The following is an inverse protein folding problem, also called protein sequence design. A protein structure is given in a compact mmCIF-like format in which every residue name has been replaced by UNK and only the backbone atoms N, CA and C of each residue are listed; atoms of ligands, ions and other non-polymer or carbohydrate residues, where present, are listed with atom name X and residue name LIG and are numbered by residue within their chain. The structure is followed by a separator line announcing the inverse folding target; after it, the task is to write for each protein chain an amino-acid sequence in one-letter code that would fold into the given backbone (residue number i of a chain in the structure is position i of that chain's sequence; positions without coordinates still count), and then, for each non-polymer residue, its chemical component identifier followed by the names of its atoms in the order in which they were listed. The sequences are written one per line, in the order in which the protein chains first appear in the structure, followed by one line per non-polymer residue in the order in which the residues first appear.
data_IF_622178636673
#
_entry.id   IF_622178636673
#
_cell.length_a   1.000
_cell.length_b   1.000
_cell.length_c   1.000
_cell.angle_alpha   90.00
_cell.angle_beta   90.00
_cell.angle_gamma   90.00
#
_symmetry.space_group_name_H-M   'P 1'
#
loop_
_entity.id
_entity.type
_entity.pdbx_description
1 polymer ?
#
# COMPACT_ATOMS: atom_id res chain seq x y z
N UNK A 1 -6.97 11.84 12.44
CA UNK A 1 -6.37 12.40 11.38
C UNK A 1 -6.45 11.39 10.63
N UNK A 2 -6.12 11.64 8.97
CA UNK A 2 -5.82 10.76 8.19
C UNK A 2 -4.61 9.88 8.19
N UNK A 3 -4.74 8.94 7.69
CA UNK A 3 -3.60 8.27 7.85
C UNK A 3 -2.12 8.44 6.83
N UNK A 4 -0.91 9.38 7.53
CA UNK A 4 0.20 9.44 6.46
C UNK A 4 0.36 8.58 5.10
N UNK A 5 0.29 9.59 4.21
CA UNK A 5 0.96 8.62 2.92
C UNK A 5 2.50 8.40 3.15
N UNK A 6 3.37 7.20 1.89
CA UNK A 6 4.56 7.00 2.48
C UNK A 6 5.16 7.94 1.86
N UNK A 7 4.98 8.73 1.67
CA UNK A 7 5.87 10.31 1.19
C UNK A 7 5.60 10.99 2.44
N UNK A 8 4.80 10.94 3.34
CA UNK A 8 5.05 12.18 4.44
C UNK A 8 5.64 10.90 5.64
N UNK A 9 5.45 9.66 5.82
CA UNK A 9 6.38 8.84 6.70
C UNK A 9 7.53 9.11 6.22
N UNK A 10 8.24 8.93 5.10
CA UNK A 10 9.64 8.92 4.88
C UNK A 10 10.16 10.25 4.90
N UNK A 11 9.40 11.37 4.81
CA UNK A 11 9.72 13.15 5.54
C UNK A 11 9.99 13.20 6.64
N UNK A 12 9.07 12.54 7.37
CA UNK A 12 9.12 12.68 9.08
C UNK A 12 10.38 11.68 9.37
N UNK A 13 10.86 10.45 9.16
CA UNK A 13 12.20 9.92 9.12
C UNK A 13 13.22 9.76 8.72
N UNK A 14 12.82 10.94 8.04
CA UNK A 14 14.73 12.13 7.20
C UNK A 14 14.62 13.35 7.90
N UNK A 15 13.49 13.67 8.57
CA UNK A 15 13.38 15.04 9.21
C UNK A 15 13.98 14.65 10.43
N UNK A 16 13.79 13.59 10.95
CA UNK A 16 14.31 13.21 12.47
C UNK A 16 13.02 13.59 13.42
N UNK A 17 11.75 14.59 12.79
CA UNK A 17 10.16 13.27 13.76
C UNK A 17 9.86 12.35 14.17
N UNK A 18 10.34 11.14 13.29
CA UNK A 18 10.24 9.71 13.48
C UNK A 18 11.24 9.09 13.95
N UNK A 19 11.52 8.14 14.27
CA UNK A 19 12.87 7.55 14.42
C UNK A 19 12.48 6.42 13.74
N UNK A 20 11.23 6.09 13.58
CA UNK A 20 11.08 4.45 12.66
C UNK A 20 9.76 4.99 11.69
N UNK A 21 9.58 4.52 10.49
CA UNK A 21 8.38 4.90 9.62
C UNK A 21 8.07 3.00 9.24
N UNK A 22 7.29 3.23 9.01
CA UNK A 22 6.36 1.80 8.08
C UNK A 22 5.57 2.65 7.05
N UNK A 23 6.30 1.52 5.73
CA UNK A 23 6.25 2.18 4.22
C UNK A 23 5.99 0.33 3.72
N UNK A 24 4.64 0.17 2.62
CA UNK A 24 4.58 -0.94 2.21
C UNK A 24 6.04 -0.99 1.40
N UNK A 25 6.15 -2.51 0.64
CA UNK A 25 7.06 -3.14 -0.09
C UNK A 25 7.36 -2.84 -1.26
N UNK A 26 5.74 -2.53 -2.18
CA UNK A 26 5.51 -2.43 -3.17
C UNK A 26 5.97 -0.61 -3.25
N UNK A 27 6.24 0.35 -2.51
CA UNK A 27 6.31 1.51 -2.33
C UNK A 27 7.57 2.01 -2.33
N UNK A 28 8.83 0.95 -1.46
CA UNK A 28 9.94 0.56 -1.43
C UNK A 28 10.78 0.40 -2.58
N UNK A 29 9.87 -0.37 -3.85
CA UNK A 29 10.63 -0.75 -5.17
C UNK A 29 10.31 -0.09 -6.08
N UNK A 30 8.94 1.16 -5.83
CA UNK A 30 8.52 2.31 -6.76
C UNK A 30 9.70 3.12 -6.60
N UNK A 31 10.00 2.99 -5.29
CA UNK A 31 10.79 4.27 -4.74
C UNK A 31 12.40 4.26 -5.16
N UNK A 32 12.81 2.81 -5.12
CA UNK A 32 14.10 2.52 -5.67
C UNK A 32 14.40 2.57 -7.48
N UNK A 33 13.08 2.62 -7.57
CA UNK A 33 13.13 2.43 -9.43
C UNK A 33 13.10 3.88 -9.44
N UNK A 34 12.35 4.91 -9.38
CA UNK A 34 12.26 6.02 -9.87
C UNK A 34 12.53 7.37 -8.90
N UNK A 35 13.40 7.04 -7.97
CA UNK A 35 13.45 8.01 -6.67
C UNK A 35 15.11 7.32 -5.96
N UNK A 36 16.36 6.60 -6.70
CA UNK A 36 16.69 5.93 -6.23
C UNK A 36 17.54 6.51 -4.93
N UNK A 37 18.28 8.06 -5.07
CA UNK A 37 18.76 8.96 -4.33
C UNK A 37 18.00 9.35 -3.22
N UNK A 38 16.27 9.31 -2.83
CA UNK A 38 15.53 8.83 -1.94
C UNK A 38 15.84 7.44 -1.12
N UNK A 39 15.91 6.32 -2.07
CA UNK A 39 15.54 5.19 -1.37
C UNK A 39 17.43 4.60 -0.66
N UNK A 40 18.39 5.47 -1.50
CA UNK A 40 19.53 5.04 -0.59
C UNK A 40 19.71 5.30 0.88
N UNK A 41 18.59 6.69 1.17
CA UNK A 41 19.20 7.74 2.69
C UNK A 41 18.20 6.42 3.61
N UNK A 42 17.03 5.40 3.20
CA UNK A 42 16.25 4.96 4.20
C UNK A 42 17.13 3.64 4.47
N UNK A 43 17.25 2.88 5.28
CA UNK A 43 17.42 1.53 5.70
C UNK A 43 16.59 0.78 6.22
N UNK A 44 16.20 -0.52 5.91
CA UNK A 44 15.21 -1.32 6.37
C UNK A 44 15.36 -1.96 7.44
N UNK A 45 14.86 -1.97 8.65
CA UNK A 45 15.20 -2.18 10.07
C UNK A 45 14.46 -3.86 10.16
N UNK A 46 13.02 -4.16 9.42
CA UNK A 46 12.52 -4.93 9.68
C UNK A 46 11.69 -5.43 8.58
N UNK A 47 11.06 -6.38 8.48
CA UNK A 47 9.90 -6.91 7.47
C UNK A 47 9.16 -7.99 8.08
N UNK A 48 7.61 -7.14 7.68
CA UNK A 48 6.72 -7.84 8.06
C UNK A 48 6.44 -9.62 7.37
N UNK A 49 5.19 -10.64 7.61
CA UNK A 49 5.04 -11.36 6.72
C UNK A 49 4.20 -11.19 5.40
N UNK A 50 4.50 -11.42 4.50
CA UNK A 50 3.68 -11.33 3.37
C UNK A 50 2.60 -10.47 3.66
N UNK A 51 1.87 -10.47 2.42
CA UNK A 51 0.96 -9.77 2.88
C UNK A 51 0.03 -9.55 0.84
N UNK A 52 -1.29 -9.84 0.25
CA UNK A 52 -1.52 -9.80 -0.62
C UNK A 52 -1.47 -8.05 -1.00
N UNK A 53 -1.39 -8.04 -2.22
CA UNK A 53 -0.66 -6.89 -3.05
C UNK A 53 -2.04 -5.65 -2.83
N UNK A 54 -2.75 -4.82 -2.78
CA UNK A 54 -3.61 -3.89 -2.37
C UNK A 54 -4.91 -4.36 -3.93
N UNK A 55 -5.66 -4.63 -3.59
CA UNK A 55 -7.16 -4.82 -4.35
C UNK A 55 -7.67 -3.75 -5.21
N UNK A 56 -7.86 -4.17 -6.15
CA UNK A 56 -8.69 -3.04 -6.95
C UNK A 56 -10.09 -3.84 -6.70
N UNK A 57 -11.15 -2.67 -6.32
CA UNK A 57 -12.45 -2.78 -5.58
C UNK A 57 -13.70 -1.73 -6.77
N UNK A 58 -14.92 -2.47 -7.25
CA UNK A 58 -15.71 -1.44 -7.78
C UNK A 58 -16.48 -1.19 -6.33
N UNK A 59 -17.21 -0.21 -6.49
CA UNK A 59 -18.75 0.39 -5.63
C UNK A 59 -19.81 -0.59 -5.83
N UNK A 60 -20.16 -1.01 -4.78
CA UNK A 60 -21.54 -1.84 -4.80
C UNK A 60 -22.58 -1.42 -5.90
N UNK A 61 -22.82 -0.04 -6.23
CA UNK A 61 -23.35 0.73 -7.10
C UNK A 61 -22.66 1.33 -8.86
N UNK A 62 -21.72 0.62 -8.74
CA UNK A 62 -21.21 0.45 -10.15
C UNK A 62 -22.29 -0.14 -10.81
N UNK A 63 -22.25 -0.22 -12.45
CA UNK A 63 -22.53 -0.61 -13.28
C UNK A 63 -22.03 -2.38 -13.73
N UNK A 64 -22.66 -3.42 -13.35
CA UNK A 64 -22.04 -4.42 -13.48
C UNK A 64 -21.39 -4.85 -15.04
N UNK A 65 -21.87 -4.28 -15.88
CA UNK A 65 -21.51 -4.54 -17.34
C UNK A 65 -19.93 -3.63 -17.79
N UNK A 66 -20.14 -2.65 -17.16
CA UNK A 66 -19.05 -1.90 -16.61
C UNK A 66 -17.78 -2.41 -15.96
N UNK A 67 -18.26 -3.27 -14.45
CA UNK A 67 -17.08 -3.94 -14.00
C UNK A 67 -16.83 -5.07 -14.92
N UNK A 68 -17.40 -5.77 -15.82
CA UNK A 68 -17.28 -7.03 -16.19
C UNK A 68 -15.84 -6.29 -17.59
N UNK A 69 -16.68 -5.06 -17.99
CA UNK A 69 -15.75 -5.14 -19.23
C UNK A 69 -13.81 -4.24 -18.81
N UNK A 70 -14.25 -4.06 -17.72
CA UNK A 70 -12.90 -3.12 -16.73
C UNK A 70 -12.14 -4.09 -16.25
N UNK A 71 -12.79 -5.38 -15.78
CA UNK A 71 -11.40 -6.30 -15.11
C UNK A 71 -11.33 -7.39 -16.10
N UNK A 72 -12.18 -7.15 -17.41
CA UNK A 72 -11.55 -8.28 -18.62
C UNK A 72 -10.33 -7.35 -19.05
N UNK A 73 -10.59 -6.35 -19.50
CA UNK A 73 -9.31 -5.08 -19.66
C UNK A 73 -7.87 -5.17 -18.78
N UNK A 74 -8.39 -5.51 -17.66
CA UNK A 74 -7.22 -5.50 -16.41
C UNK A 74 -6.37 -6.68 -16.68
N UNK A 75 -7.35 -7.79 -17.18
CA UNK A 75 -6.53 -9.17 -16.60
C UNK A 75 -6.06 -9.77 -17.94
N UNK A 76 -6.37 -8.52 -19.27
CA UNK A 76 -6.04 -8.94 -20.65
C UNK A 76 -4.62 -7.58 -20.70
N UNK A 77 -4.42 -7.03 -19.87
CA UNK A 77 -3.21 -5.92 -20.15
C UNK A 77 -1.89 -6.82 -20.41
N UNK A 78 -1.65 -8.10 -19.59
CA UNK A 78 -0.33 -8.37 -20.10
C UNK A 78 -0.07 -9.10 -21.21
N UNK A 79 -1.16 -9.48 -21.96
CA UNK A 79 -1.36 -10.07 -23.68
C UNK A 79 -0.62 -9.06 -24.83
N UNK A 80 -0.59 -8.10 -24.18
CA UNK A 80 -0.18 -6.95 -25.06
C UNK A 80 1.09 -5.58 -25.31
N UNK A 81 1.82 -5.34 -25.81
CA UNK A 81 2.91 -4.98 -25.94
C UNK A 81 3.13 -3.33 -25.24
N UNK A 82 1.87 -3.00 -25.52
CA UNK A 82 1.27 -1.39 -24.64
C UNK A 82 0.97 -1.80 -23.41
N UNK A 83 0.28 -3.02 -22.99
CA UNK A 83 -0.08 -2.96 -21.40
C UNK A 83 1.08 -3.73 -20.84
N UNK A 84 2.07 -4.32 -21.52
CA UNK A 84 3.29 -5.09 -20.52
C UNK A 84 3.98 -3.59 -20.24
N UNK A 85 4.09 -2.46 -20.85
CA UNK A 85 4.81 -1.69 -20.75
C UNK A 85 4.35 -0.97 -19.74
N UNK A 86 2.56 -0.59 -19.71
CA UNK A 86 2.09 -0.17 -18.65
C UNK A 86 2.51 -0.94 -17.61
N UNK A 87 2.15 -2.27 -17.27
CA UNK A 87 2.36 -3.02 -15.74
C UNK A 87 3.73 -3.00 -15.82
N UNK A 88 4.56 -2.59 -16.73
CA UNK A 88 6.25 -2.83 -16.08
C UNK A 88 6.73 -1.51 -15.44
N UNK A 89 5.46 -0.08 -15.53
CA UNK A 89 6.12 1.06 -15.37
C UNK A 89 5.85 0.98 -13.72
N UNK A 90 4.53 0.18 -13.95
CA UNK A 90 3.97 0.09 -12.32
C UNK A 90 4.83 -1.16 -11.56
N UNK A 91 5.68 -1.41 -11.79
CA UNK A 91 6.40 -2.95 -11.39
C UNK A 91 5.23 -3.99 -10.92
N UNK A 92 4.55 -4.26 -11.84
CA UNK A 92 3.50 -5.24 -11.89
C UNK A 92 3.84 -6.65 -12.95
N UNK A 93 3.75 -7.38 -12.83
CA UNK A 93 3.44 -8.65 -13.84
C UNK A 93 2.48 -8.68 -14.74
N UNK A 94 1.48 -8.69 -13.93
CA UNK A 94 -0.60 -8.60 -14.17
C UNK A 94 -0.98 -8.49 -13.34
N UNK A 95 -2.68 -8.29 -14.09
CA UNK A 95 -3.62 -8.34 -12.69
C UNK A 95 -3.84 -9.67 -12.45
N UNK A 96 -4.38 -10.23 -11.53
CA UNK A 96 -5.30 -11.38 -11.43
C UNK A 96 -6.80 -11.91 -10.83
N UNK A 97 -7.62 -12.47 -11.15
CA UNK A 97 -9.00 -12.77 -10.53
C UNK A 97 -8.45 -12.56 -9.21
N UNK A 98 -8.79 -12.15 -7.83
CA UNK A 98 -8.75 -12.60 -6.52
C UNK A 98 -10.42 -12.90 -6.67
N UNK A 99 -10.16 -13.59 -5.07
CA UNK A 99 -11.84 -14.26 -4.55
C UNK A 99 -11.56 -13.38 -2.76
N UNK A 100 -12.73 -12.99 -2.38
CA UNK A 100 -12.50 -12.52 -0.96
C UNK A 100 -11.37 -13.45 0.03
N UNK A 101 -11.60 -14.94 -0.28
CA UNK A 101 -10.86 -15.60 0.71
C UNK A 101 -8.98 -14.94 0.48
N UNK A 102 -8.63 -14.50 -0.67
CA UNK A 102 -7.59 -14.41 -0.97
C UNK A 102 -7.20 -13.28 0.05
N UNK A 103 -8.14 -12.57 0.24
CA UNK A 103 -7.32 -11.68 1.46
C UNK A 103 -8.14 -11.83 2.94
N UNK A 104 -8.48 -12.69 3.36
CA UNK A 104 -8.82 -13.28 4.46
C UNK A 104 -8.10 -12.96 5.51
N UNK A 105 -6.82 -12.95 5.02
CA UNK A 105 -5.09 -12.46 6.22
C UNK A 105 -5.81 -11.19 6.79
N UNK A 106 -6.08 -10.24 6.07
CA UNK A 106 -6.23 -9.03 5.94
C UNK A 106 -7.09 -8.51 7.45
N UNK A 107 -8.03 -9.18 7.07
CA UNK A 107 -9.32 -9.34 8.10
C UNK A 107 -8.63 -9.94 9.35
N UNK A 108 -8.13 -11.14 9.32
CA UNK A 108 -7.75 -11.29 10.67
C UNK A 108 -7.26 -10.55 11.36
N UNK A 109 -5.46 -10.01 10.56
CA UNK A 109 -5.05 -8.93 11.41
C UNK A 109 -5.72 -7.29 11.62
N UNK A 110 -6.84 -7.35 11.08
CA UNK A 110 -7.37 -6.05 11.59
C UNK A 110 -8.37 -6.34 12.92
N UNK A 111 -9.00 -7.51 12.76
CA UNK A 111 -9.74 -8.27 14.17
C UNK A 111 -8.73 -8.43 15.27
N UNK A 112 -7.11 -8.68 14.94
CA UNK A 112 -6.54 -8.85 16.09
C UNK A 112 -5.99 -7.37 16.29
N UNK A 113 -5.95 -6.26 15.61
CA UNK A 113 -5.72 -4.77 16.08
C UNK A 113 -6.57 -4.69 17.17
N UNK A 114 -7.86 -4.71 16.23
CA UNK A 114 -9.05 -4.06 17.16
C UNK A 114 -9.82 -4.62 18.52
N UNK A 115 -9.06 -6.15 18.73
CA UNK A 115 -8.83 -6.80 19.88
C UNK A 115 -8.03 -6.63 20.88
N UNK A 116 -7.07 -5.84 20.15
CA UNK A 116 -5.94 -5.45 21.17
C UNK A 116 -5.97 -4.03 21.57
N UNK A 117 -6.90 -3.16 20.86
CA UNK A 117 -7.39 -1.61 20.83
C UNK A 117 -6.12 -1.18 20.81
N UNK A 118 -5.54 -1.67 19.60
CA UNK A 118 -4.58 -0.58 18.66
C UNK A 118 -5.27 0.68 18.22
N UNK A 119 -4.41 1.66 18.61
CA UNK A 119 -4.84 2.91 17.56
C UNK A 119 -3.85 3.53 16.70
N UNK A 120 -4.12 3.85 15.79
CA UNK A 120 -3.11 3.94 14.75
C UNK A 120 -2.29 5.42 15.11
N UNK A 121 -3.33 5.60 15.99
CA UNK A 121 -2.43 7.49 16.53
C UNK A 121 -2.75 7.16 18.10
N UNK A 122 -1.82 7.44 18.86
CA UNK A 122 -2.30 7.91 20.75
C UNK A 122 -2.82 9.49 20.41
N UNK A 123 -3.99 9.83 20.91
CA UNK A 123 -4.41 10.93 21.48
C UNK A 123 -3.59 11.66 22.11
N UNK A 124 -2.81 11.23 22.94
CA UNK A 124 -2.50 12.11 24.29
C UNK A 124 -1.13 12.60 23.31
N UNK A 125 -0.40 12.56 22.49
CA UNK A 125 0.96 12.72 21.61
C UNK A 125 0.30 14.27 20.92
N UNK A 126 -0.64 14.60 21.08
CA UNK A 126 -0.81 16.28 20.61
C UNK A 126 -0.94 17.06 21.55
N UNK A 127 -0.15 17.39 23.00
CA UNK A 127 -0.58 17.83 24.24
C UNK A 127 0.94 18.11 24.70
N UNK A 128 1.78 18.10 24.66
CA UNK A 128 3.14 17.96 25.12
C UNK A 128 3.86 18.98 24.51
N UNK A 129 3.48 20.62 24.54
CA UNK A 129 4.13 21.29 23.71
C UNK A 129 3.71 23.13 23.84
N UNK A 130 3.77 23.09 25.42
CA UNK A 130 4.04 24.40 25.76
C UNK A 130 4.64 24.60 27.45
N UNK A 131 5.34 24.86 27.18
CA UNK A 131 6.21 25.54 28.43
C UNK A 131 7.46 26.14 28.49
#
# INVERSE_FOLDING_TARGET
MPTPTPREVIGAVLAGDAEVGVIDSYVMDLLRRYDPGLAAQLKTLALTPPAPIPVLVASAGADPQQCVRVRAALLGLHEDAAGTALLAMLGLARFAAVQPADYACLTAMANEADQARFALTDPAAGGRGTG
#
